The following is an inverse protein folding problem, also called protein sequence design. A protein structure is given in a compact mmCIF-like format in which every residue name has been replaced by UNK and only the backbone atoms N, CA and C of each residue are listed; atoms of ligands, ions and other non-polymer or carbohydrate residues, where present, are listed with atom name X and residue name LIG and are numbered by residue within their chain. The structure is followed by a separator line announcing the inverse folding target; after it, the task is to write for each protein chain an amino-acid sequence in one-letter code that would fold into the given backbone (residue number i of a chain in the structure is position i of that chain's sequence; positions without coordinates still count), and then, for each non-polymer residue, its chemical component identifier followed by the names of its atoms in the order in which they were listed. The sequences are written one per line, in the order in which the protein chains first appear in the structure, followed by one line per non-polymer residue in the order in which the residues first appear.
data_IF_690230394202
#
_entry.id   IF_690230394202
#
_cell.length_a   1.000
_cell.length_b   1.000
_cell.length_c   1.000
_cell.angle_alpha   90.00
_cell.angle_beta   90.00
_cell.angle_gamma   90.00
#
_symmetry.space_group_name_H-M   'P 1'
#
loop_
_entity.id
_entity.type
_entity.pdbx_description
1 polymer ?
#
# COMPACT_ATOMS: atom_id res chain seq x y z
N UNK A 1 19.47 1.81 15.18
CA UNK A 1 18.31 2.37 15.34
C UNK A 1 19.02 3.30 15.79
N UNK A 2 17.73 4.58 14.97
CA UNK A 2 18.44 5.59 15.20
C UNK A 2 18.67 6.33 13.37
N UNK A 3 18.64 5.55 12.50
CA UNK A 3 18.99 6.01 10.84
C UNK A 3 17.37 6.07 10.26
N UNK A 4 16.80 7.17 9.90
CA UNK A 4 16.26 6.98 8.74
C UNK A 4 16.25 6.33 7.94
N UNK A 5 14.96 5.62 8.04
CA UNK A 5 14.45 4.82 6.23
C UNK A 5 14.33 5.71 5.03
N UNK A 6 15.36 5.33 4.26
CA UNK A 6 14.98 5.91 3.10
C UNK A 6 13.96 5.75 2.37
N UNK A 7 13.03 6.01 1.14
CA UNK A 7 12.25 5.75 0.52
C UNK A 7 12.49 6.16 -1.10
N UNK A 8 12.03 5.74 -2.09
CA UNK A 8 12.42 5.97 -3.59
C UNK A 8 11.62 5.36 -4.82
N UNK A 9 11.29 6.03 -5.40
CA UNK A 9 10.35 5.59 -6.36
C UNK A 9 11.23 4.45 -7.25
N UNK A 10 10.35 3.44 -7.68
CA UNK A 10 11.33 2.51 -8.23
C UNK A 10 11.13 2.86 -9.63
N UNK A 11 11.89 2.59 -10.89
CA UNK A 11 11.21 2.71 -12.06
C UNK A 11 11.42 1.82 -13.15
N UNK A 12 10.39 0.74 -12.67
CA UNK A 12 10.55 -0.41 -13.52
C UNK A 12 9.63 -0.62 -14.20
N UNK A 13 8.19 -0.15 -13.86
CA UNK A 13 6.77 -0.82 -14.63
C UNK A 13 6.56 0.13 -15.96
N UNK A 14 6.10 -0.54 -16.35
CA UNK A 14 5.97 -0.22 -17.66
C UNK A 14 4.51 0.93 -18.11
N UNK A 15 3.92 0.47 -17.21
CA UNK A 15 2.68 2.28 -16.83
C UNK A 15 3.29 3.16 -15.97
N UNK A 16 3.38 4.48 -16.87
CA UNK A 16 3.73 5.50 -16.15
C UNK A 16 3.11 5.73 -14.89
N UNK A 17 1.93 5.26 -14.73
CA UNK A 17 0.92 5.58 -13.48
C UNK A 17 1.14 5.16 -12.58
N UNK A 18 1.84 3.75 -12.26
CA UNK A 18 2.17 2.76 -11.33
C UNK A 18 3.49 3.33 -10.59
N UNK A 19 3.27 2.94 -9.62
CA UNK A 19 4.21 3.72 -8.45
C UNK A 19 4.77 2.60 -7.82
N UNK A 20 6.21 2.67 -8.01
CA UNK A 20 6.91 1.67 -7.21
C UNK A 20 8.02 2.14 -6.06
N UNK A 21 7.78 1.87 -4.77
CA UNK A 21 8.60 2.49 -3.52
C UNK A 21 9.28 1.60 -2.85
N UNK A 22 10.59 2.10 -2.97
CA UNK A 22 11.75 1.08 -1.79
C UNK A 22 12.02 1.88 -0.57
N UNK A 23 12.14 0.70 0.65
CA UNK A 23 12.69 1.39 1.74
C UNK A 23 13.92 1.03 1.71
N UNK A 24 15.11 1.69 2.16
CA UNK A 24 16.27 1.35 2.35
C UNK A 24 17.01 1.96 3.40
N UNK A 25 18.05 1.02 4.25
CA UNK A 25 18.39 1.04 5.32
C UNK A 25 20.03 0.80 4.75
N UNK A 26 20.68 1.82 5.20
CA UNK A 26 22.26 1.81 4.69
C UNK A 26 22.75 1.06 3.18
N UNK A 27 21.64 2.07 2.55
CA UNK A 27 21.79 1.75 1.32
C UNK A 27 21.41 0.40 0.55
N UNK A 28 21.18 -0.32 1.85
CA UNK A 28 20.07 -1.53 1.36
C UNK A 28 18.93 -1.48 1.25
N UNK A 29 18.06 -2.23 -0.13
CA UNK A 29 16.87 -2.63 0.07
C UNK A 29 16.23 -3.30 1.09
N UNK A 30 15.28 -2.90 1.82
CA UNK A 30 14.83 -3.42 2.66
C UNK A 30 13.01 -4.11 2.47
N UNK A 31 12.45 -3.26 1.57
CA UNK A 31 11.22 -3.30 1.65
C UNK A 31 10.51 -2.47 0.51
N UNK A 32 9.67 -2.94 -0.22
CA UNK A 32 8.65 -2.62 -1.13
C UNK A 32 7.74 -2.23 -1.25
N UNK A 33 7.10 -1.50 -1.89
CA UNK A 33 5.79 -1.49 -2.37
C UNK A 33 4.92 -0.60 -3.43
N UNK A 34 3.92 -1.27 -4.33
CA UNK A 34 3.37 -0.87 -5.32
C UNK A 34 2.22 -0.72 -5.02
N UNK A 35 1.90 0.17 -6.23
CA UNK A 35 0.50 1.35 -6.29
C UNK A 35 -0.27 1.32 -7.22
N UNK A 36 -0.95 0.79 -7.69
CA UNK A 36 -1.48 1.17 -9.38
C UNK A 36 -2.72 1.16 -9.73
N UNK A 37 -3.33 2.45 -10.99
CA UNK A 37 -4.32 2.35 -11.07
C UNK A 37 -5.48 1.30 -11.29
N UNK A 38 -6.28 1.04 -10.74
CA UNK A 38 -7.28 0.22 -10.58
C UNK A 38 -8.75 0.50 -10.30
N UNK A 39 -9.49 0.19 -10.79
CA UNK A 39 -11.06 0.64 -9.75
C UNK A 39 -11.04 -0.40 -8.60
N UNK A 40 -11.70 0.41 -7.36
CA UNK A 40 -12.09 -0.73 -6.46
C UNK A 40 -13.75 -1.42 -7.06
N UNK A 41 -13.78 -2.86 -6.66
CA UNK A 41 -14.62 -3.40 -7.08
C UNK A 41 -16.10 -2.59 -6.37
N UNK A 42 -16.05 -1.89 -5.34
CA UNK A 42 -16.64 -1.79 -4.48
C UNK A 42 -17.37 0.22 -4.50
N UNK A 43 -15.99 0.66 -5.43
CA UNK A 43 -16.57 2.12 -5.59
C UNK A 43 -16.10 1.99 -7.24
N UNK A 44 -16.65 1.78 -7.91
CA UNK A 44 -16.40 2.30 -9.17
C UNK A 44 -16.61 3.48 -10.11
N UNK A 45 -16.98 4.34 -9.44
CA UNK A 45 -17.60 5.85 -9.74
C UNK A 45 -16.11 7.06 -9.36
N UNK A 46 -15.45 6.01 -8.85
CA UNK A 46 -14.04 7.27 -8.06
C UNK A 46 -12.89 6.32 -8.75
N UNK A 47 -11.86 7.22 -9.21
CA UNK A 47 -10.41 7.34 -8.89
C UNK A 47 -10.00 6.84 -8.32
N UNK A 48 -8.99 5.43 -8.67
CA UNK A 48 -8.70 4.56 -7.18
C UNK A 48 -7.37 3.82 -7.57
N UNK A 49 -6.55 3.91 -6.52
CA UNK A 49 -5.16 3.19 -6.74
C UNK A 49 -5.69 1.74 -6.12
N UNK A 50 -4.69 1.04 -6.68
CA UNK A 50 -4.45 -0.33 -5.55
C UNK A 50 -3.25 -0.50 -5.22
N UNK A 51 -2.89 -1.25 -3.72
CA UNK A 51 -1.66 -1.14 -3.40
C UNK A 51 -1.31 -2.83 -3.33
N UNK A 52 0.00 -3.04 -3.77
CA UNK A 52 -0.05 -4.68 -4.23
C UNK A 52 1.47 -4.59 -3.90
N UNK A 53 2.00 -5.80 -3.51
CA UNK A 53 3.27 -6.37 -4.40
C UNK A 53 4.38 -5.62 -2.56
N UNK A 54 3.51 -5.42 -1.47
CA UNK A 54 3.84 -5.48 -0.42
C UNK A 54 5.21 -6.47 -0.01
N UNK A 55 6.51 -5.95 0.49
CA UNK A 55 7.33 -7.19 0.94
C UNK A 55 7.96 -6.11 1.91
N UNK A 56 8.77 -7.08 2.72
CA UNK A 56 9.32 -6.11 3.58
C UNK A 56 10.92 -7.50 4.21
N UNK A 57 12.21 -7.44 4.00
CA UNK A 57 12.53 -8.08 4.24
C UNK A 57 12.74 -8.70 5.87
N UNK A 58 12.53 -10.24 5.77
CA UNK A 58 12.65 -10.97 7.14
C UNK A 58 13.19 -10.40 8.54
N UNK A 59 14.55 -9.44 8.09
CA UNK A 59 15.57 -9.15 9.53
C UNK A 59 14.84 -8.00 9.43
N UNK A 60 14.10 -7.04 8.93
CA UNK A 60 13.61 -5.80 9.57
C UNK A 60 12.36 -5.60 9.60
N UNK A 61 11.22 -7.02 9.72
CA UNK A 61 10.30 -6.96 10.21
C UNK A 61 10.23 -6.81 11.94
N UNK A 62 9.03 -6.06 12.19
CA UNK A 62 9.03 -5.62 13.41
C UNK A 62 8.97 -4.27 13.85
N UNK A 63 10.08 -3.34 12.26
CA UNK A 63 10.83 -2.15 12.49
C UNK A 63 9.77 -1.31 11.96
N UNK A 64 8.47 -1.12 11.63
CA UNK A 64 7.42 -0.35 11.10
C UNK A 64 8.01 -0.21 9.87
N UNK A 65 8.67 -0.64 9.07
CA UNK A 65 9.38 -0.50 7.64
C UNK A 65 7.50 -0.87 6.70
N UNK A 66 6.92 -1.68 7.13
CA UNK A 66 5.56 -2.07 6.58
C UNK A 66 4.77 -0.67 6.43
N UNK A 67 4.82 -0.21 7.56
CA UNK A 67 3.82 1.23 8.03
C UNK A 67 4.67 2.38 7.15
N UNK A 68 5.69 2.44 7.30
CA UNK A 68 6.40 3.69 6.76
C UNK A 68 6.21 3.38 4.98
N UNK A 69 6.46 2.60 4.42
CA UNK A 69 6.40 2.08 3.16
C UNK A 69 4.69 2.18 2.19
N UNK A 70 3.82 1.79 3.67
CA UNK A 70 2.47 2.39 2.99
C UNK A 70 2.04 4.17 3.28
N UNK A 71 2.42 4.80 4.48
CA UNK A 71 2.60 5.98 4.41
C UNK A 71 3.36 6.85 3.24
N UNK A 72 4.23 6.39 2.88
CA UNK A 72 4.60 6.85 1.70
C UNK A 72 4.52 6.49 0.74
N UNK A 73 3.53 5.72 -0.23
CA UNK A 73 2.90 5.20 -0.81
C UNK A 73 1.96 6.45 -0.86
N UNK A 74 1.05 6.53 0.74
CA UNK A 74 -0.36 7.05 0.30
C UNK A 74 -0.08 8.69 0.40
N UNK A 75 1.01 9.57 0.49
CA UNK A 75 1.42 10.07 0.19
C UNK A 75 1.79 10.77 -1.14
N UNK A 76 2.39 9.96 -1.79
CA UNK A 76 2.41 9.69 -3.49
C UNK A 76 1.18 10.05 -3.86
N UNK A 77 0.43 8.99 -3.84
CA UNK A 77 -1.14 8.84 -4.24
C UNK A 77 -1.74 10.27 -4.21
N UNK A 78 -1.72 10.61 -3.20
CA UNK A 78 -2.55 11.99 -2.37
C UNK A 78 -2.20 12.92 -3.07
N UNK A 79 -0.93 13.28 -3.86
CA UNK A 79 -0.59 14.30 -4.36
C UNK A 79 -1.25 14.16 -5.91
N UNK A 80 -1.90 13.05 -6.17
CA UNK A 80 -2.71 12.96 -8.05
C UNK A 80 -4.47 13.25 -7.52
N UNK A 81 -4.10 14.75 -7.77
CA UNK A 81 -6.05 14.98 -6.91
C UNK A 81 -6.79 14.53 -7.54
N UNK A 82 -6.63 13.99 -8.31
CA UNK A 82 -8.40 12.84 -9.31
C UNK A 82 -8.20 11.42 -8.29
N UNK A 83 -7.71 11.35 -7.61
CA UNK A 83 -7.44 10.13 -7.03
C UNK A 83 -7.90 10.32 -5.66
N UNK A 84 -9.39 9.31 -5.55
CA UNK A 84 -9.97 9.56 -4.37
C UNK A 84 -10.13 8.06 -3.01
N UNK A 85 -9.51 7.13 -3.88
CA UNK A 85 -9.50 6.05 -2.89
C UNK A 85 -8.38 5.17 -3.35
N UNK A 86 -7.85 4.76 -2.14
CA UNK A 86 -6.78 3.46 -1.75
C UNK A 86 -7.19 2.27 -1.84
N UNK A 87 -7.12 1.38 -2.38
CA UNK A 87 -8.06 0.05 -1.58
C UNK A 87 -6.80 -0.99 -1.72
N UNK A 88 -7.11 -2.29 -1.28
CA UNK A 88 -6.35 -3.25 -1.31
C UNK A 88 -7.38 -4.70 -0.98
N UNK A 89 -6.15 -5.72 -1.18
CA UNK A 89 -7.05 -6.99 -0.34
C UNK A 89 -5.89 -7.59 0.60
N UNK A 90 -6.00 -7.68 1.49
CA UNK A 90 -5.37 -8.12 2.52
C UNK A 90 -5.33 -9.36 2.86
N UNK A 91 -4.46 -10.41 3.64
CA UNK A 91 -4.26 -11.55 3.97
C UNK A 91 -5.06 -10.96 5.02
N UNK A 92 -5.96 -11.80 5.96
CA UNK A 92 -6.44 -11.68 7.05
C UNK A 92 -5.31 -11.49 8.40
N UNK A 93 -4.43 -12.13 8.59
CA UNK A 93 -2.97 -12.09 9.58
C UNK A 93 -2.54 -10.61 9.09
N UNK A 94 -2.75 -10.15 8.17
CA UNK A 94 -1.94 -8.69 7.93
C UNK A 94 -3.24 -7.83 8.64
N UNK A 95 -4.29 -7.94 8.53
CA UNK A 95 -5.38 -7.03 9.44
C UNK A 95 -4.83 -5.90 9.86
N UNK A 96 -4.39 -6.17 11.30
CA UNK A 96 -3.65 -4.70 11.73
C UNK A 96 -3.02 -4.11 11.55
N UNK A 97 -2.25 -4.27 10.42
CA UNK A 97 -1.18 -3.29 10.13
C UNK A 97 -2.21 -2.35 9.29
N UNK A 98 -3.12 -2.62 8.23
CA UNK A 98 -3.59 -2.05 7.72
C UNK A 98 -4.93 -0.98 8.50
N UNK A 99 -5.36 -1.66 9.59
CA UNK A 99 -6.01 -0.85 10.47
C UNK A 99 -5.60 0.06 11.09
N UNK A 100 -4.43 -0.48 11.35
CA UNK A 100 -3.36 1.07 12.05
C UNK A 100 -2.68 2.19 11.00
N UNK A 101 -2.96 1.78 9.64
CA UNK A 101 -2.93 3.22 9.08
C UNK A 101 -3.79 3.51 8.08
N UNK A 102 -5.15 3.33 8.90
CA UNK A 102 -6.29 4.38 8.61
C UNK A 102 -6.87 3.77 7.63
N UNK A 103 -6.85 2.41 6.96
CA UNK A 103 -7.72 1.79 6.58
C UNK A 103 -8.84 1.19 7.11
N UNK A 104 -10.04 1.13 6.58
CA UNK A 104 -11.56 0.34 6.89
C UNK A 104 -11.83 -1.06 5.93
N UNK A 105 -11.55 -1.98 6.78
CA UNK A 105 -12.19 -3.33 5.99
C UNK A 105 -13.80 -3.44 5.42
N UNK A 106 -14.10 -3.61 4.39
CA UNK A 106 -14.96 -3.38 3.24
C UNK A 106 -15.42 -5.02 3.25
N UNK A 107 -16.79 -5.35 3.14
CA UNK A 107 -16.87 -6.39 2.93
C UNK A 107 -16.84 -7.65 3.85
N UNK A 108 -17.03 -8.74 3.43
CA UNK A 108 -16.60 -9.99 4.28
C UNK A 108 -15.58 -10.58 3.75
N UNK A 109 -14.51 -11.17 4.43
CA UNK A 109 -13.54 -11.93 4.30
C UNK A 109 -13.78 -13.29 2.69
N UNK A 110 -12.60 -13.07 2.19
CA UNK A 110 -13.28 -13.89 1.10
C UNK A 110 -12.01 -14.60 1.10
N UNK A 111 -11.92 -16.04 0.44
CA UNK A 111 -10.98 -17.13 -0.32
C UNK A 111 -10.28 -16.41 -1.49
N UNK A 112 -9.04 -16.54 -1.74
CA UNK A 112 -7.80 -16.51 -2.46
C UNK A 112 -7.04 -17.50 -2.68
N UNK A 113 -7.74 -18.52 -3.83
CA UNK A 113 -6.87 -20.19 -3.49
C UNK A 113 -5.86 -20.08 -4.36
N UNK A 114 -4.88 -20.30 -3.51
CA UNK A 114 -4.29 -20.91 -2.69
C UNK A 114 -3.73 -20.67 -1.39
N UNK A 115 -4.14 -19.32 -1.36
CA UNK A 115 -3.54 -18.49 -0.84
C UNK A 115 -4.07 -18.35 0.63
N UNK A 116 -5.45 -18.18 0.88
CA UNK A 116 -6.25 -18.23 1.73
C UNK A 116 -7.23 -17.24 2.10
N UNK A 117 -7.36 -17.06 3.19
CA UNK A 117 -8.67 -15.96 3.54
C UNK A 117 -7.75 -14.32 3.70
N UNK A 118 -9.00 -13.46 2.76
CA UNK A 118 -8.37 -11.89 2.51
C UNK A 118 -9.59 -11.25 2.97
N UNK A 119 -9.04 -9.89 3.49
CA UNK A 119 -9.98 -8.73 3.27
C UNK A 119 -9.85 -7.75 2.64
N UNK A 120 -10.86 -7.42 2.32
CA UNK A 120 -10.56 -5.80 1.29
C UNK A 120 -10.88 -4.32 2.43
N UNK A 121 -9.70 -3.60 1.93
CA UNK A 121 -9.54 -2.81 2.65
C UNK A 121 -9.98 -1.19 1.75
N UNK A 122 -10.36 -0.33 2.39
CA UNK A 122 -10.44 1.01 1.74
C UNK A 122 -10.07 1.93 2.52
N UNK A 123 -8.91 3.14 1.70
CA UNK A 123 -9.20 4.58 2.06
C UNK A 123 -9.61 5.21 1.72
N UNK A 124 -10.09 6.50 1.88
CA UNK A 124 -10.71 8.08 1.46
C UNK A 124 -9.81 8.84 1.30
N UNK A 125 -9.32 9.35 0.57
CA UNK A 125 -8.06 10.50 0.37
C UNK A 125 -9.04 11.83 0.64
N UNK A 126 -8.84 12.57 1.30
CA UNK A 126 -9.18 14.20 1.41
C UNK A 126 -7.82 14.86 0.97
N UNK A 127 -8.32 15.75 0.44
CA UNK A 127 -7.58 17.03 -0.35
C UNK A 127 -8.18 17.83 0.16
N UNK A 128 -7.17 18.68 -0.04
CA UNK A 128 -7.46 20.10 1.01
C UNK A 128 -7.83 21.11 -0.51
N UNK A 129 -8.89 21.78 -0.30
CA UNK A 129 -9.15 22.39 -1.56
C UNK A 129 -8.35 24.02 -1.30
#
# INVERSE_FOLDING_TARGET
EGQPLESCVLEKDEDPQTLHLGAFFNSKLIGIISAMPNPCPDFTKHRSFQLRAMAVHPEYRGMKVASQLIQAVLNQVKEKSTVKTVWLNSRVLANPLYLKNGFEPIGTPFEIKPIGLHQRFIKQLHHEI
#
